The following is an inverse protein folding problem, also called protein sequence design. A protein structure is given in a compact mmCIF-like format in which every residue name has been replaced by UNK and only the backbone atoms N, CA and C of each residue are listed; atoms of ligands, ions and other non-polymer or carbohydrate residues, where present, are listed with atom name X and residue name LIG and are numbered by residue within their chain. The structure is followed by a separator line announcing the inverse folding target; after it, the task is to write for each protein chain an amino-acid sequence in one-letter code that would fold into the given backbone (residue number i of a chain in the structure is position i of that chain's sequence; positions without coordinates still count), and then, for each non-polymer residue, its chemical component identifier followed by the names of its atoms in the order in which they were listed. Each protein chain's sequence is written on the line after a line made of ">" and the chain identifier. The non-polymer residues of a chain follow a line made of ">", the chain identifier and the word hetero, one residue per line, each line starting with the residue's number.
data_IF_372343497168
#
_entry.id   IF_372343497168
#
_cell.length_a   1.000
_cell.length_b   1.000
_cell.length_c   1.000
_cell.angle_alpha   90.00
_cell.angle_beta   90.00
_cell.angle_gamma   90.00
#
_symmetry.space_group_name_H-M   'P 1'
#
loop_
_entity.id
_entity.type
_entity.pdbx_description
1 polymer ?
#
# COMPACT_ATOMS: atom_id res chain seq x y z
N UNK A 1 -4.49 -42.71 -63.46
CA UNK A 1 -5.59 -42.19 -63.01
C UNK A 1 -4.94 -41.68 -61.54
N UNK A 2 -4.68 -40.05 -62.45
CA UNK A 2 -3.74 -39.15 -61.75
C UNK A 2 -4.82 -37.94 -60.64
N UNK A 3 -4.71 -38.66 -59.41
CA UNK A 3 -5.41 -37.47 -58.48
C UNK A 3 -4.38 -36.44 -58.34
N UNK A 4 -4.84 -35.21 -58.90
CA UNK A 4 -4.12 -33.97 -58.36
C UNK A 4 -4.27 -34.16 -57.29
N UNK A 5 -3.38 -33.44 -55.75
CA UNK A 5 -3.68 -32.88 -54.70
C UNK A 5 -3.36 -31.50 -54.94
N UNK A 6 -4.93 -31.19 -54.73
CA UNK A 6 -4.91 -29.03 -54.37
C UNK A 6 -4.34 -29.11 -53.02
N UNK A 7 -3.14 -28.52 -52.69
CA UNK A 7 -3.36 -27.39 -51.58
C UNK A 7 -4.00 -26.75 -50.80
N UNK A 8 -4.65 -26.25 -49.94
CA UNK A 8 -5.63 -25.50 -49.30
C UNK A 8 -4.81 -23.85 -49.63
N UNK A 9 -4.38 -23.21 -50.02
CA UNK A 9 -3.58 -21.73 -49.67
C UNK A 9 -4.36 -21.62 -48.35
N UNK A 10 -3.53 -21.41 -47.35
CA UNK A 10 -3.24 -20.97 -45.71
C UNK A 10 -3.29 -19.83 -46.13
N UNK A 11 -4.61 -18.94 -46.85
CA UNK A 11 -4.68 -17.31 -46.13
C UNK A 11 -4.20 -17.16 -44.24
N UNK A 12 -3.24 -17.19 -43.92
CA UNK A 12 -2.73 -16.86 -42.45
C UNK A 12 -3.87 -15.55 -42.31
N UNK A 13 -5.01 -15.68 -41.95
CA UNK A 13 -5.31 -14.58 -41.10
C UNK A 13 -4.63 -14.11 -39.84
N UNK A 14 -3.92 -12.82 -40.21
CA UNK A 14 -3.00 -12.05 -39.07
C UNK A 14 -4.43 -11.90 -37.84
N UNK A 15 -3.40 -12.89 -36.79
CA UNK A 15 -4.60 -12.80 -35.75
C UNK A 15 -3.89 -11.75 -34.65
N UNK A 16 -4.88 -10.69 -35.00
CA UNK A 16 -5.16 -9.25 -34.10
C UNK A 16 -4.58 -9.85 -32.44
N UNK A 17 -3.59 -9.29 -31.84
CA UNK A 17 -2.98 -9.36 -30.73
C UNK A 17 -3.54 -8.13 -29.93
N UNK A 18 -4.66 -8.93 -28.92
CA UNK A 18 -5.23 -8.29 -27.87
C UNK A 18 -3.77 -7.47 -27.10
N UNK A 19 -3.81 -6.95 -26.70
CA UNK A 19 -2.62 -5.86 -25.71
C UNK A 19 -3.00 -4.50 -25.38
N UNK A 20 -2.16 -3.72 -24.08
CA UNK A 20 -2.66 -2.95 -22.89
C UNK A 20 -2.23 -1.69 -23.78
N UNK A 21 -2.61 -0.65 -23.08
CA UNK A 21 -1.71 0.85 -23.89
C UNK A 21 -0.10 0.92 -23.01
N UNK A 22 -0.03 -0.02 -21.90
CA UNK A 22 1.00 0.28 -21.74
C UNK A 22 2.24 -0.32 -22.33
N UNK A 23 1.85 -1.56 -23.10
CA UNK A 23 2.63 -2.55 -24.13
C UNK A 23 2.81 -1.90 -25.35
N UNK A 24 1.88 -0.94 -25.95
CA UNK A 24 2.02 -0.13 -27.06
C UNK A 24 3.39 0.92 -27.06
N UNK A 25 3.71 0.94 -25.82
CA UNK A 25 5.35 2.25 -25.09
C UNK A 25 6.21 1.56 -25.20
N UNK A 26 6.34 0.49 -24.87
CA UNK A 26 7.23 -0.24 -23.98
C UNK A 26 8.14 -1.07 -24.97
N UNK A 27 8.07 -0.43 -25.99
CA UNK A 27 9.32 -0.78 -27.49
C UNK A 27 9.10 -2.32 -28.38
N UNK A 28 8.24 -2.97 -27.47
CA UNK A 28 8.79 -4.97 -28.32
C UNK A 28 7.95 -4.93 -29.11
N UNK A 29 6.44 -3.85 -29.87
CA UNK A 29 5.53 -3.86 -31.20
C UNK A 29 6.32 -3.28 -31.91
N UNK A 30 6.49 -3.69 -32.76
CA UNK A 30 6.90 -3.66 -34.35
C UNK A 30 5.63 -2.20 -34.88
N UNK A 31 6.21 -1.50 -35.72
CA UNK A 31 5.29 -0.72 -36.35
C UNK A 31 4.79 -1.44 -37.48
N UNK A 32 3.22 -1.26 -37.78
CA UNK A 32 2.75 -1.92 -38.76
C UNK A 32 1.88 -2.92 -37.93
N UNK A 33 1.92 -3.64 -37.01
CA UNK A 33 1.38 -4.29 -35.94
C UNK A 33 -0.19 -4.20 -35.89
N UNK A 34 -1.19 -5.40 -35.97
CA UNK A 34 -2.14 -5.10 -35.73
C UNK A 34 -2.39 -5.90 -34.52
N UNK A 35 -3.17 -4.47 -34.09
CA UNK A 35 -3.45 -4.58 -32.49
C UNK A 35 -5.00 -4.30 -32.17
N UNK A 36 -5.45 -5.03 -31.14
CA UNK A 36 -6.73 -4.77 -30.51
C UNK A 36 -6.67 -4.20 -28.82
N UNK A 37 -7.28 -2.94 -28.36
CA UNK A 37 -7.20 -2.68 -27.19
C UNK A 37 -9.10 -2.17 -27.03
N UNK A 38 -8.77 -2.22 -25.93
CA UNK A 38 -9.91 -1.81 -24.98
C UNK A 38 -9.59 -0.74 -23.93
N UNK A 39 -11.06 0.34 -23.65
CA UNK A 39 -10.10 1.26 -22.72
C UNK A 39 -11.61 2.29 -22.73
N UNK A 40 -11.47 2.96 -21.77
CA UNK A 40 -12.04 4.44 -22.02
C UNK A 40 -11.14 5.30 -22.78
N UNK A 41 -12.45 6.38 -23.23
CA UNK A 41 -12.27 7.54 -24.22
C UNK A 41 -11.53 8.57 -22.64
N UNK A 42 -10.16 9.03 -22.96
CA UNK A 42 -9.72 10.08 -21.77
C UNK A 42 -10.69 11.96 -22.61
N UNK A 43 -10.18 11.70 -23.95
CA UNK A 43 -10.64 12.85 -24.28
C UNK A 43 -10.90 12.68 -25.58
N UNK A 44 -11.30 13.55 -26.55
CA UNK A 44 -11.53 13.19 -27.91
C UNK A 44 -11.81 14.94 -28.95
N UNK A 45 -11.05 14.92 -30.11
CA UNK A 45 -11.10 15.77 -30.69
C UNK A 45 -11.10 15.87 -32.44
N UNK A 46 -12.44 16.22 -32.65
CA UNK A 46 -12.43 16.22 -34.40
C UNK A 46 -11.87 17.39 -35.01
N UNK A 47 -10.72 16.86 -35.87
CA UNK A 47 -10.32 17.87 -37.04
C UNK A 47 -11.24 18.00 -38.29
N UNK A 48 -10.87 19.57 -38.62
CA UNK A 48 -12.08 19.78 -40.20
C UNK A 48 -11.54 19.09 -41.38
N UNK A 49 -10.53 18.19 -40.78
CA UNK A 49 -10.38 17.24 -42.15
C UNK A 49 -11.15 15.90 -42.23
N UNK A 50 -11.99 15.68 -41.17
CA UNK A 50 -12.92 14.79 -41.17
C UNK A 50 -12.31 13.41 -40.71
N UNK A 51 -11.67 13.63 -40.23
CA UNK A 51 -10.86 12.66 -39.15
C UNK A 51 -11.45 12.79 -37.60
N UNK A 52 -11.04 11.63 -36.25
CA UNK A 52 -11.38 12.37 -34.86
C UNK A 52 -9.85 11.53 -34.25
N UNK A 53 -9.21 12.31 -33.29
CA UNK A 53 -8.03 11.79 -32.30
C UNK A 53 -8.93 11.56 -31.32
N UNK A 54 -9.03 10.30 -30.65
CA UNK A 54 -9.23 9.64 -29.49
C UNK A 54 -8.09 9.25 -28.76
N UNK A 55 -8.50 9.69 -27.62
CA UNK A 55 -6.91 9.13 -26.14
C UNK A 55 -7.92 8.32 -25.52
N UNK A 56 -7.65 7.15 -25.56
CA UNK A 56 -8.17 6.05 -25.07
C UNK A 56 -6.40 5.90 -23.20
N UNK A 57 -7.01 5.12 -22.60
CA UNK A 57 -7.01 4.98 -21.48
C UNK A 57 -7.08 3.67 -20.84
N UNK A 58 -6.82 2.26 -20.70
CA UNK A 58 -6.98 1.18 -20.44
C UNK A 58 -6.84 1.07 -18.73
N UNK A 59 -5.94 1.32 -18.08
CA UNK A 59 -5.76 1.84 -16.71
C UNK A 59 -4.14 0.84 -16.65
N UNK A 60 -3.51 0.42 -17.53
CA UNK A 60 -2.52 0.14 -17.23
C UNK A 60 -0.78 0.85 -17.39
N UNK A 61 -1.17 2.08 -17.60
CA UNK A 61 -0.15 3.54 -17.61
C UNK A 61 -0.79 4.98 -17.31
N UNK A 62 -0.15 5.18 -16.92
CA UNK A 62 -0.42 6.79 -16.44
C UNK A 62 -0.73 7.44 -17.82
N UNK A 63 -0.10 7.26 -19.22
CA UNK A 63 -0.18 7.28 -20.42
C UNK A 63 -1.77 7.20 -21.22
N UNK A 64 -2.07 7.97 -22.13
CA UNK A 64 -2.95 7.67 -22.72
C UNK A 64 -2.33 7.52 -24.63
N UNK A 65 -3.19 6.41 -24.90
CA UNK A 65 -2.86 6.14 -26.46
C UNK A 65 -3.40 6.98 -27.38
N UNK A 66 -3.12 7.53 -28.21
CA UNK A 66 -3.90 8.10 -29.21
C UNK A 66 -4.59 7.00 -30.48
N UNK A 67 -5.29 7.42 -30.25
CA UNK A 67 -6.10 6.37 -31.63
C UNK A 67 -6.60 7.18 -33.10
N UNK A 68 -5.74 7.57 -34.18
CA UNK A 68 -6.65 8.14 -35.11
C UNK A 68 -7.90 7.32 -35.84
N UNK A 69 -9.07 7.53 -35.74
CA UNK A 69 -10.38 7.73 -36.19
C UNK A 69 -10.65 8.01 -37.52
N UNK A 70 -10.65 7.63 -38.71
CA UNK A 70 -10.56 8.66 -40.23
C UNK A 70 -12.30 8.19 -40.04
N UNK A 71 -12.63 9.25 -41.13
CA UNK A 71 -14.10 9.85 -41.70
C UNK A 71 -14.59 8.21 -42.25
N UNK A 72 -13.57 7.47 -43.13
CA UNK A 72 -14.11 6.89 -43.93
C UNK A 72 -15.16 5.17 -43.00
N UNK A 73 -14.46 5.47 -41.58
CA UNK A 73 -15.00 4.06 -40.78
C UNK A 73 -16.34 4.16 -40.79
N UNK A 74 -16.54 2.79 -40.86
CA UNK A 74 -18.67 2.64 -40.95
C UNK A 74 -19.13 3.55 -40.25
N UNK A 75 -19.16 3.45 -39.26
CA UNK A 75 -19.52 3.54 -38.23
C UNK A 75 -19.50 5.53 -37.90
N UNK A 76 -18.59 6.31 -38.05
CA UNK A 76 -17.85 7.09 -38.13
C UNK A 76 -18.93 8.51 -37.21
N UNK A 77 -19.71 8.65 -38.36
CA UNK A 77 -20.94 9.65 -38.09
C UNK A 77 -22.23 9.13 -37.09
N UNK A 78 -22.35 7.97 -37.24
CA UNK A 78 -23.31 7.44 -36.51
C UNK A 78 -22.84 7.11 -34.50
N UNK A 79 -21.70 6.97 -34.89
CA UNK A 79 -20.63 6.85 -33.32
C UNK A 79 -20.25 7.46 -33.27
N UNK A 80 -18.83 7.48 -33.57
CA UNK A 80 -17.71 7.91 -33.40
C UNK A 80 -17.37 9.07 -33.07
N UNK A 81 -18.21 10.49 -33.85
CA UNK A 81 -18.17 11.43 -33.68
C UNK A 81 -19.27 12.06 -32.66
N UNK A 82 -19.87 11.05 -31.90
CA UNK A 82 -20.70 10.92 -30.69
C UNK A 82 -19.75 10.91 -29.46
N UNK A 83 -19.12 10.01 -29.81
CA UNK A 83 -17.93 9.82 -28.53
C UNK A 83 -17.97 10.77 -27.54
N UNK A 84 -18.07 10.52 -26.41
CA UNK A 84 -17.95 11.50 -25.38
C UNK A 84 -16.85 10.65 -24.27
N UNK A 85 -16.26 11.43 -23.18
CA UNK A 85 -15.21 11.47 -22.38
C UNK A 85 -16.13 10.27 -21.15
N UNK A 86 -15.40 9.35 -21.00
CA UNK A 86 -15.85 7.91 -20.05
C UNK A 86 -16.52 7.09 -21.14
N UNK A 87 -16.83 7.50 -22.33
CA UNK A 87 -17.40 6.01 -22.89
C UNK A 87 -16.11 4.69 -22.78
N UNK A 88 -17.13 3.58 -23.48
CA UNK A 88 -15.99 2.51 -23.29
C UNK A 88 -15.49 1.84 -24.55
N UNK A 89 -14.70 2.09 -25.43
CA UNK A 89 -14.35 0.89 -26.72
C UNK A 89 -13.76 -0.04 -26.68
N UNK A 90 -14.07 -0.84 -28.16
CA UNK A 90 -12.89 -1.59 -28.37
C UNK A 90 -11.92 -0.98 -29.72
N UNK A 91 -10.82 -1.11 -30.05
CA UNK A 91 -10.14 -1.08 -31.24
C UNK A 91 -9.09 -1.33 -31.93
N UNK A 92 -9.54 -1.67 -33.20
CA UNK A 92 -8.52 -2.82 -33.91
C UNK A 92 -8.17 -1.92 -34.67
N UNK A 93 -7.21 -2.01 -34.96
CA UNK A 93 -5.70 -0.93 -35.93
C UNK A 93 -4.49 -0.89 -35.84
N UNK A 94 -3.81 -0.39 -36.86
CA UNK A 94 -2.51 -0.45 -37.16
C UNK A 94 -1.15 0.37 -35.78
N UNK A 95 -0.63 0.10 -35.43
CA UNK A 95 0.43 0.69 -34.47
C UNK A 95 1.59 1.03 -35.76
N UNK A 96 1.74 2.48 -35.38
CA UNK A 96 2.49 3.28 -36.09
C UNK A 96 3.09 4.15 -35.67
N UNK A 97 4.16 5.27 -35.76
CA UNK A 97 4.55 6.19 -35.38
C UNK A 97 3.92 7.42 -35.14
N UNK A 98 3.88 7.98 -34.51
CA UNK A 98 2.76 9.37 -34.18
C UNK A 98 3.50 10.52 -34.64
N UNK A 99 3.38 11.23 -35.63
CA UNK A 99 3.61 12.42 -36.09
C UNK A 99 3.08 13.89 -35.27
N UNK A 100 2.56 13.63 -34.06
CA UNK A 100 2.15 14.43 -32.85
C UNK A 100 2.98 14.56 -31.92
N UNK A 101 3.08 16.01 -31.67
CA UNK A 101 4.12 16.63 -30.58
C UNK A 101 3.68 15.55 -29.18
N UNK A 102 4.58 15.07 -28.38
CA UNK A 102 4.64 14.76 -27.17
C UNK A 102 3.40 13.19 -27.06
N UNK A 103 4.09 12.08 -27.67
CA UNK A 103 3.79 10.73 -27.93
C UNK A 103 4.32 9.87 -28.71
N UNK A 104 4.87 9.10 -28.92
CA UNK A 104 6.15 8.25 -30.09
C UNK A 104 5.25 7.51 -30.99
N UNK A 105 4.12 7.06 -30.54
CA UNK A 105 3.10 5.89 -30.94
C UNK A 105 1.26 6.53 -31.32
N UNK A 106 0.66 5.77 -32.42
CA UNK A 106 -0.39 5.87 -31.84
C UNK A 106 -1.06 4.96 -32.70
N UNK A 107 -2.44 4.28 -32.50
CA UNK A 107 -3.36 3.33 -33.38
C UNK A 107 -3.77 4.32 -34.65
N UNK A 108 -3.64 3.87 -35.71
CA UNK A 108 -4.54 4.11 -36.79
C UNK A 108 -5.92 3.02 -36.96
N UNK A 109 -6.86 3.41 -36.51
CA UNK A 109 -7.93 2.44 -36.26
C UNK A 109 -8.71 1.93 -37.45
N UNK A 110 -8.59 1.00 -37.63
CA UNK A 110 -9.86 0.03 -38.69
C UNK A 110 -10.85 -0.04 -38.33
N UNK A 111 -10.92 -0.45 -36.95
CA UNK A 111 -12.17 -0.78 -36.95
C UNK A 111 -12.57 -0.42 -35.54
N UNK A 112 -13.50 0.45 -34.98
CA UNK A 112 -13.98 0.96 -33.76
C UNK A 112 -15.22 0.59 -33.34
N UNK A 113 -15.63 -0.05 -31.84
CA UNK A 113 -17.21 -0.35 -31.38
C UNK A 113 -16.89 0.39 -30.32
N UNK A 114 -18.09 0.61 -30.22
CA UNK A 114 -18.38 1.38 -28.64
C UNK A 114 -18.95 -0.03 -27.61
N UNK A 115 -18.86 0.17 -26.95
CA UNK A 115 -18.96 -0.76 -25.72
C UNK A 115 -20.28 -0.30 -24.68
N UNK A 116 -19.71 0.76 -24.16
CA UNK A 116 -20.77 1.43 -23.33
C UNK A 116 -20.47 2.74 -23.47
N UNK A 117 -21.72 3.76 -24.10
CA UNK A 117 -22.16 4.93 -23.84
C UNK A 117 -22.19 5.72 -22.54
N UNK A 118 -21.76 6.79 -22.27
CA UNK A 118 -22.38 8.13 -21.26
C UNK A 118 -23.36 8.61 -21.90
N UNK A 119 -24.53 8.00 -21.15
CA UNK A 119 -25.77 8.93 -21.78
C UNK A 119 -26.28 10.39 -22.01
N UNK A 120 -25.54 10.80 -20.29
CA UNK A 120 -25.75 12.41 -20.49
C UNK A 120 -24.01 12.72 -20.23
N UNK A 121 -23.28 13.19 -21.18
CA UNK A 121 -22.18 13.97 -21.03
C UNK A 121 -21.59 15.01 -19.71
N UNK A 122 -22.59 15.32 -19.70
CA UNK A 122 -22.90 16.31 -18.76
C UNK A 122 -22.63 16.23 -17.29
N UNK A 123 -23.33 15.32 -16.89
CA UNK A 123 -23.45 14.59 -15.47
C UNK A 123 -22.32 13.94 -15.12
N UNK A 124 -21.30 13.54 -16.26
CA UNK A 124 -20.48 12.16 -16.35
C UNK A 124 -19.04 13.33 -14.62
N UNK A 125 -18.63 12.86 -13.81
CA UNK A 125 -18.36 13.42 -12.65
C UNK A 125 -16.65 13.88 -13.14
N UNK A 126 -16.02 13.03 -13.57
CA UNK A 126 -14.68 12.73 -13.91
C UNK A 126 -14.40 13.77 -15.42
N UNK A 127 -14.32 14.84 -15.22
CA UNK A 127 -14.36 15.60 -16.44
C UNK A 127 -12.57 16.13 -16.15
N UNK A 128 -12.06 16.27 -17.69
CA UNK A 128 -10.88 16.41 -18.32
C UNK A 128 -10.47 18.12 -17.02
N UNK A 129 -10.47 17.69 -16.16
CA UNK A 129 -10.29 19.11 -14.90
C UNK A 129 -8.87 18.18 -13.88
N UNK A 130 -8.28 19.17 -12.92
CA UNK A 130 -7.95 18.60 -11.35
C UNK A 130 -9.24 19.07 -10.86
N UNK A 131 -9.53 17.69 -9.61
CA UNK A 131 -10.11 17.48 -8.94
C UNK A 131 -9.80 17.33 -7.58
N UNK A 132 -10.26 17.94 -6.55
CA UNK A 132 -10.08 17.77 -5.13
C UNK A 132 -10.39 16.52 -4.63
N UNK A 133 -9.70 16.10 -3.64
CA UNK A 133 -9.98 14.51 -3.27
C UNK A 133 -11.02 15.11 -1.75
N UNK A 134 -11.74 15.67 -1.21
CA UNK A 134 -13.15 15.73 -0.79
C UNK A 134 -13.94 15.55 -2.43
N UNK A 135 -14.11 16.37 -3.38
CA UNK A 135 -14.53 15.54 -4.61
C UNK A 135 -15.04 14.33 -4.93
N UNK A 136 -13.37 14.03 -4.92
CA UNK A 136 -13.09 12.21 -5.72
C UNK A 136 -14.02 11.32 -4.55
N UNK A 137 -14.28 11.95 -3.00
CA UNK A 137 -14.86 10.99 -2.03
C UNK A 137 -16.34 11.08 -2.12
N UNK A 138 -16.52 11.76 -3.03
CA UNK A 138 -18.18 11.79 -3.34
C UNK A 138 -18.22 11.27 -4.43
N UNK A 139 -17.88 10.84 -5.35
CA UNK A 139 -17.77 9.83 -6.48
C UNK A 139 -16.23 8.98 -6.51
N UNK A 140 -16.88 8.19 -5.07
CA UNK A 140 -15.41 7.12 -4.84
C UNK A 140 -14.99 6.02 -6.23
N UNK A 141 -16.51 5.75 -6.46
CA UNK A 141 -17.03 4.57 -7.24
C UNK A 141 -16.36 4.64 -8.55
N UNK A 142 -16.08 6.05 -8.80
CA UNK A 142 -15.31 6.71 -10.62
C UNK A 142 -13.54 7.23 -9.95
N UNK A 143 -13.58 7.64 -8.83
CA UNK A 143 -12.47 7.70 -8.74
C UNK A 143 -10.83 6.55 -9.45
N UNK A 144 -11.11 5.84 -9.07
CA UNK A 144 -9.99 4.86 -9.68
C UNK A 144 -10.06 5.40 -11.35
N UNK A 145 -10.35 5.93 -12.31
CA UNK A 145 -10.53 6.66 -13.60
C UNK A 145 -9.81 7.81 -13.57
N UNK A 146 -9.15 8.32 -12.47
CA UNK A 146 -8.42 9.37 -12.65
C UNK A 146 -6.97 9.06 -12.37
N UNK A 147 -6.02 9.93 -13.21
CA UNK A 147 -4.78 10.03 -13.05
C UNK A 147 -4.45 9.62 -11.33
N UNK A 148 -4.82 9.72 -10.80
CA UNK A 148 -4.20 10.50 -9.17
C UNK A 148 -4.28 8.74 -8.65
N UNK A 149 -5.50 8.41 -8.85
CA UNK A 149 -6.20 7.12 -8.33
C UNK A 149 -5.56 5.54 -9.25
N UNK A 150 -5.27 6.12 -10.59
CA UNK A 150 -4.59 5.15 -10.99
C UNK A 150 -3.43 5.02 -10.96
N UNK A 151 -2.65 5.79 -10.57
CA UNK A 151 -1.16 5.93 -10.02
C UNK A 151 -0.90 4.93 -9.03
N UNK A 152 -1.69 5.17 -7.88
CA UNK A 152 -1.98 5.04 -6.44
C UNK A 152 -1.78 3.68 -6.14
N UNK A 153 -3.21 3.27 -7.27
CA UNK A 153 -2.99 1.80 -7.47
C UNK A 153 -2.37 0.72 -7.65
N UNK A 154 -1.63 1.51 -9.29
CA UNK A 154 -0.26 0.74 -9.67
C UNK A 154 0.72 1.21 -8.66
N UNK A 155 1.05 1.91 -7.78
CA UNK A 155 2.32 2.00 -7.34
C UNK A 155 1.92 0.71 -6.04
N UNK A 156 0.47 0.74 -5.53
CA UNK A 156 0.20 -0.37 -4.31
C UNK A 156 0.79 -1.41 -4.65
N UNK A 157 -0.05 -1.87 -6.07
CA UNK A 157 0.08 -3.06 -6.03
C UNK A 157 1.38 -3.43 -6.63
N UNK A 158 2.70 -2.53 -7.55
CA UNK A 158 3.77 -3.06 -7.39
C UNK A 158 4.63 -3.29 -5.85
N UNK A 159 4.07 -2.49 -4.93
CA UNK A 159 4.90 -2.30 -3.44
C UNK A 159 4.22 -3.86 -2.73
N UNK A 160 2.97 -4.23 -2.87
CA UNK A 160 2.51 -5.43 -2.39
C UNK A 160 3.01 -6.74 -3.08
N UNK A 161 3.61 -6.91 -4.39
CA UNK A 161 4.41 -7.71 -5.02
C UNK A 161 5.51 -8.02 -4.69
N UNK A 162 6.03 -6.92 -3.97
CA UNK A 162 7.36 -6.36 -4.12
C UNK A 162 7.94 -7.01 -3.03
N UNK A 163 6.84 -6.64 -1.51
CA UNK A 163 7.19 -7.16 -0.48
C UNK A 163 6.69 -8.61 -0.20
N UNK A 164 5.73 -9.29 -0.99
CA UNK A 164 5.34 -10.75 -1.28
C UNK A 164 6.70 -11.77 -1.33
N UNK A 165 7.21 -11.09 -2.42
CA UNK A 165 8.48 -11.24 -3.66
C UNK A 165 9.99 -11.58 -2.38
N UNK A 166 10.07 -10.07 -1.94
CA UNK A 166 11.18 -9.82 -0.57
C UNK A 166 11.62 -11.09 0.33
N UNK A 167 10.20 -12.08 0.55
CA UNK A 167 10.09 -12.62 1.78
C UNK A 167 10.00 -13.88 1.21
N UNK A 168 9.51 -14.02 -0.09
CA UNK A 168 9.52 -15.54 -0.24
C UNK A 168 11.06 -15.89 -1.01
N UNK A 169 11.64 -14.80 -1.44
CA UNK A 169 13.51 -15.30 -2.15
C UNK A 169 14.31 -15.01 -0.65
N UNK A 170 13.16 -14.33 0.87
CA UNK A 170 14.29 -14.56 1.74
C UNK A 170 13.97 -15.80 2.55
N UNK A 171 13.07 -16.99 2.37
CA UNK A 171 12.60 -18.12 3.02
C UNK A 171 11.86 -17.99 3.96
N UNK A 172 11.11 -17.11 3.77
CA UNK A 172 9.75 -16.36 4.69
C UNK A 172 8.82 -17.48 4.09
N UNK A 173 7.70 -17.94 4.87
CA UNK A 173 6.12 -18.40 4.95
C UNK A 173 5.10 -17.36 5.16
N UNK A 174 4.39 -16.52 4.02
CA UNK A 174 3.28 -15.92 4.30
C UNK A 174 2.45 -16.88 5.23
N UNK A 175 1.67 -15.90 6.51
CA UNK A 175 0.31 -17.23 7.35
C UNK A 175 -0.50 -15.72 7.97
N UNK A 176 -1.58 -16.57 7.24
CA UNK A 176 -3.15 -15.77 7.59
C UNK A 176 -3.37 -15.89 8.89
N UNK A 177 -2.75 -14.50 9.46
CA UNK A 177 -2.97 -14.36 11.04
C UNK A 177 -5.03 -14.31 11.15
N UNK A 178 -5.13 -14.72 12.35
CA UNK A 178 -6.86 -14.28 12.49
C UNK A 178 -7.07 -12.87 12.30
N UNK A 179 -8.00 -12.62 12.21
CA UNK A 179 -8.73 -11.12 11.99
C UNK A 179 -9.78 -10.78 13.14
N UNK A 180 -10.91 -11.95 13.61
CA UNK A 180 -11.61 -11.54 14.41
C UNK A 180 -10.68 -12.62 15.60
N UNK A 181 -10.33 -11.90 16.71
CA UNK A 181 -9.86 -12.44 18.20
C UNK A 181 -10.61 -12.06 19.34
N UNK A 182 -10.14 -12.76 20.41
CA UNK A 182 -11.10 -12.11 21.66
C UNK A 182 -9.64 -11.52 22.47
N UNK A 183 -8.78 -11.77 22.17
CA UNK A 183 -7.18 -10.70 22.80
C UNK A 183 -6.54 -9.79 22.32
N UNK A 184 -6.51 -8.84 23.01
CA UNK A 184 -5.98 -7.40 22.82
C UNK A 184 -4.39 -7.92 22.88
N UNK A 185 -3.52 -8.13 21.64
CA UNK A 185 -2.02 -8.20 21.37
C UNK A 185 -1.28 -6.67 22.17
N UNK A 186 -2.11 -5.52 22.14
CA UNK A 186 -1.22 -4.56 22.43
C UNK A 186 -1.76 -4.09 23.74
N UNK A 187 -2.70 -4.70 24.30
CA UNK A 187 -3.14 -4.54 25.80
C UNK A 187 -3.61 -2.76 26.26
N UNK A 188 -3.85 -2.14 25.16
CA UNK A 188 -4.30 -0.36 25.64
C UNK A 188 -4.96 -0.42 24.22
N UNK A 189 -5.04 -1.06 23.01
CA UNK A 189 -5.95 -0.31 22.01
C UNK A 189 -7.63 -0.06 22.11
N UNK A 190 -8.06 0.63 21.33
CA UNK A 190 -9.37 0.86 21.20
C UNK A 190 -9.66 -0.45 20.40
N UNK A 191 -10.05 -1.18 20.19
CA UNK A 191 -10.74 -1.93 19.28
C UNK A 191 -12.12 -1.99 18.75
N UNK A 192 -12.47 -2.58 17.52
CA UNK A 192 -13.86 -2.68 16.86
C UNK A 192 -14.36 -4.34 17.77
N UNK A 193 -15.49 -4.16 18.23
CA UNK A 193 -16.09 -5.19 18.56
C UNK A 193 -17.03 -6.17 17.61
N UNK A 194 -16.70 -7.04 17.30
CA UNK A 194 -17.22 -8.02 16.27
C UNK A 194 -18.67 -8.62 17.33
N UNK A 195 -19.96 -8.94 17.10
CA UNK A 195 -20.89 -9.40 17.48
C UNK A 195 -22.17 -9.37 16.06
N UNK A 196 -22.86 -10.74 16.82
CA UNK A 196 -24.04 -11.11 16.41
C UNK A 196 -25.32 -10.37 16.79
N UNK A 197 -25.06 -10.31 17.85
CA UNK A 197 -25.88 -9.45 19.17
C UNK A 197 -26.88 -8.20 18.57
N UNK A 198 -27.97 -8.52 18.48
CA UNK A 198 -28.88 -7.09 18.47
C UNK A 198 -28.26 -5.88 19.52
N UNK A 199 -27.28 -5.29 19.52
CA UNK A 199 -27.52 -4.60 21.12
C UNK A 199 -28.33 -3.20 21.16
N UNK A 200 -28.69 -2.90 20.30
CA UNK A 200 -29.57 -1.28 20.07
C UNK A 200 -31.20 -1.97 21.27
N UNK A 201 -31.13 -2.58 21.37
CA UNK A 201 -32.87 -3.22 22.40
C UNK A 201 -32.27 -3.79 24.05
N UNK A 202 -31.08 -4.31 23.89
CA UNK A 202 -30.55 -5.16 25.25
C UNK A 202 -30.19 -4.02 26.41
N UNK A 203 -30.39 -3.86 27.48
CA UNK A 203 -30.06 -3.29 28.20
C UNK A 203 -28.29 -3.80 29.33
N UNK A 204 -28.51 -5.20 29.19
CA UNK A 204 -27.29 -5.99 29.08
C UNK A 204 -26.56 -7.05 27.64
N UNK A 205 -25.33 -6.75 28.07
CA UNK A 205 -25.42 -8.12 26.64
C UNK A 205 -24.73 -8.66 27.55
N UNK A 206 -25.09 -10.27 27.30
CA UNK A 206 -23.96 -11.57 27.42
C UNK A 206 -23.98 -12.36 26.29
N UNK A 207 -22.41 -11.71 26.17
CA UNK A 207 -21.45 -12.68 25.16
C UNK A 207 -21.32 -14.16 24.75
N UNK A 208 -21.88 -14.63 26.30
CA UNK A 208 -22.01 -16.25 26.30
C UNK A 208 -23.37 -16.64 25.31
N UNK A 209 -23.99 -15.74 24.73
CA UNK A 209 -24.72 -15.94 23.84
C UNK A 209 -24.63 -15.43 22.40
N UNK A 210 -23.29 -14.75 21.55
CA UNK A 210 -23.17 -14.57 20.78
C UNK A 210 -22.21 -15.35 19.85
N UNK A 211 -21.82 -15.34 18.36
CA UNK A 211 -21.45 -16.38 17.80
C UNK A 211 -20.64 -17.18 18.26
N UNK A 212 -19.43 -16.47 19.15
CA UNK A 212 -17.98 -17.07 19.52
C UNK A 212 -18.02 -17.23 20.76
N UNK A 213 -19.27 -17.43 21.75
CA UNK A 213 -19.90 -17.88 23.11
C UNK A 213 -19.12 -16.75 24.20
N UNK A 214 -18.21 -15.51 23.25
CA UNK A 214 -17.24 -14.76 24.18
C UNK A 214 -17.33 -13.33 23.73
N UNK A 215 -16.66 -12.19 24.30
CA UNK A 215 -16.60 -11.00 23.42
C UNK A 215 -15.47 -10.94 22.28
N UNK A 216 -15.71 -10.45 21.25
CA UNK A 216 -14.62 -10.60 20.02
C UNK A 216 -14.50 -9.61 19.55
N UNK A 217 -13.59 -8.93 18.82
CA UNK A 217 -12.96 -7.90 18.54
C UNK A 217 -12.30 -8.18 16.69
N UNK A 218 -12.22 -7.24 16.16
CA UNK A 218 -11.38 -7.28 14.86
C UNK A 218 -9.45 -6.81 15.47
N UNK A 219 -8.92 -7.55 15.27
CA UNK A 219 -7.25 -7.36 15.63
C UNK A 219 -6.62 -6.08 15.10
N UNK A 220 -5.50 -5.85 15.81
CA UNK A 220 -4.84 -4.20 15.99
C UNK A 220 -3.88 -4.64 15.52
N UNK A 221 -3.06 -6.38 15.77
CA UNK A 221 -2.22 -7.15 14.77
C UNK A 221 -2.22 -8.31 14.81
N UNK A 222 -1.11 -9.18 13.97
CA UNK A 222 -1.22 -9.93 14.30
C UNK A 222 0.05 -10.93 14.54
N UNK A 223 0.67 -9.97 15.36
CA UNK A 223 2.32 -10.09 15.86
C UNK A 223 2.72 -11.55 16.86
N UNK A 224 1.34 -11.27 17.80
CA UNK A 224 1.53 -12.88 18.71
C UNK A 224 0.74 -13.59 18.34
N UNK A 225 0.21 -14.24 17.20
CA UNK A 225 -0.19 -15.12 16.87
C UNK A 225 0.59 -15.50 15.79
N UNK A 226 1.38 -14.92 14.93
CA UNK A 226 2.02 -15.03 14.21
C UNK A 226 3.66 -15.73 14.90
N UNK A 227 4.21 -15.60 16.04
CA UNK A 227 4.87 -16.01 16.84
C UNK A 227 4.70 -17.47 16.86
N UNK A 228 3.85 -18.21 17.38
CA UNK A 228 3.38 -19.26 17.53
C UNK A 228 4.00 -20.12 16.27
N UNK A 229 4.06 -19.56 15.04
CA UNK A 229 4.16 -19.92 13.54
C UNK A 229 5.70 -19.38 13.55
N UNK A 230 6.38 -18.65 14.13
CA UNK A 230 7.85 -18.46 13.81
C UNK A 230 8.94 -19.54 14.75
N UNK A 231 8.03 -19.61 16.23
CA UNK A 231 8.16 -20.82 16.72
C UNK A 231 8.85 -21.90 16.56
N UNK A 232 7.96 -21.96 15.25
CA UNK A 232 8.11 -23.37 14.73
C UNK A 232 8.16 -23.94 13.37
N UNK A 233 8.26 -22.74 12.38
CA UNK A 233 8.81 -22.60 11.05
C UNK A 233 10.17 -21.37 10.75
N UNK A 234 10.44 -20.82 11.72
CA UNK A 234 11.43 -19.93 11.64
C UNK A 234 11.59 -18.91 11.26
N UNK A 235 11.40 -18.60 10.03
CA UNK A 235 10.73 -17.26 9.43
C UNK A 235 9.23 -16.92 8.70
N UNK A 236 8.88 -16.15 9.00
CA UNK A 236 7.35 -16.05 8.74
C UNK A 236 7.04 -14.92 9.13
N UNK A 237 5.79 -14.24 8.11
CA UNK A 237 4.99 -12.92 7.76
C UNK A 237 3.96 -13.11 8.25
N UNK A 238 3.36 -12.05 8.54
CA UNK A 238 1.79 -11.64 7.88
C UNK A 238 1.43 -10.75 6.85
N UNK A 239 0.36 -10.50 6.05
CA UNK A 239 0.21 -8.91 5.58
C UNK A 239 -1.18 -9.10 5.21
N UNK A 240 -1.75 -8.32 6.41
CA UNK A 240 -3.06 -8.53 6.16
C UNK A 240 -3.74 -7.49 7.15
N UNK A 241 -5.03 -7.14 7.10
CA UNK A 241 -5.98 -5.52 7.63
C UNK A 241 -5.95 -6.12 9.16
N UNK A 242 -5.44 -4.59 9.77
CA UNK A 242 -5.70 -4.18 11.12
C UNK A 242 -6.49 -3.35 11.06
N UNK A 243 -7.00 -2.98 12.31
CA UNK A 243 -8.01 -2.63 13.12
C UNK A 243 -8.24 -1.92 14.23
N UNK A 244 -8.12 -0.20 14.21
CA UNK A 244 -7.96 0.71 15.45
C UNK A 244 -8.81 1.75 15.61
N UNK A 245 -9.75 1.76 17.27
CA UNK A 245 -11.13 2.30 16.87
C UNK A 245 -10.53 4.04 17.52
N UNK A 246 -9.02 4.12 17.39
CA UNK A 246 -8.57 5.13 17.83
C UNK A 246 -9.59 6.69 17.71
N UNK A 247 -9.56 7.56 18.02
CA UNK A 247 -10.07 9.04 18.18
C UNK A 247 -8.47 9.68 18.30
N UNK A 248 -8.37 9.46 16.56
CA UNK A 248 -7.46 10.48 16.24
C UNK A 248 -7.75 11.17 15.33
N UNK A 249 -7.62 12.45 15.34
CA UNK A 249 -8.08 13.44 13.80
C UNK A 249 -6.53 13.81 13.17
N UNK A 250 -5.63 13.03 13.45
CA UNK A 250 -4.00 13.41 12.63
C UNK A 250 -4.67 12.53 11.01
N UNK A 251 -3.95 13.18 9.97
CA UNK A 251 -3.73 12.21 8.63
C UNK A 251 -3.02 11.20 8.74
N UNK A 252 -2.44 10.58 9.72
CA UNK A 252 -1.73 9.46 9.71
C UNK A 252 -2.05 8.41 10.25
N UNK A 253 -2.95 8.68 11.37
CA UNK A 253 -3.92 7.21 12.05
C UNK A 253 -5.04 7.25 11.04
N UNK A 254 -5.58 5.91 10.53
CA UNK A 254 -6.33 5.19 9.96
C UNK A 254 -7.06 4.11 10.67
N UNK A 255 -8.29 4.19 10.58
CA UNK A 255 -8.94 2.97 11.78
C UNK A 255 -9.29 1.58 10.78
N UNK A 256 -8.67 1.38 9.22
CA UNK A 256 -8.48 0.52 8.74
C UNK A 256 -7.15 0.51 8.13
N UNK A 257 -6.18 -0.42 8.00
CA UNK A 257 -4.88 -0.55 7.20
C UNK A 257 -4.46 -1.93 7.06
N UNK A 258 -3.51 -2.42 6.28
CA UNK A 258 -2.94 -3.37 6.17
C UNK A 258 -1.56 -3.08 6.92
N UNK A 259 -1.12 -4.06 7.86
CA UNK A 259 -0.06 -4.52 7.96
C UNK A 259 0.84 -5.81 7.51
N UNK A 260 2.16 -5.11 7.75
CA UNK A 260 3.37 -6.25 7.05
C UNK A 260 4.21 -6.68 8.36
N UNK A 261 4.06 -7.72 9.16
CA UNK A 261 4.75 -7.74 10.24
C UNK A 261 5.71 -9.55 10.17
N UNK A 262 6.85 -8.71 10.01
CA UNK A 262 7.70 -10.45 10.22
C UNK A 262 8.14 -10.96 10.87
N UNK A 263 8.20 -12.11 11.90
CA UNK A 263 8.98 -12.63 12.98
C UNK A 263 9.79 -13.35 12.61
N UNK A 264 10.66 -13.73 12.90
CA UNK A 264 12.15 -14.83 12.76
C UNK A 264 12.54 -14.89 14.06
N UNK A 265 12.65 -16.35 14.43
CA UNK A 265 13.37 -17.18 15.70
C UNK A 265 14.75 -16.82 15.31
N UNK A 266 15.51 -16.91 16.54
CA UNK A 266 17.01 -17.11 16.49
C UNK A 266 18.13 -15.76 16.08
N UNK A 267 17.01 -15.10 16.48
CA UNK A 267 17.23 -13.71 15.88
C UNK A 267 17.19 -12.51 17.33
N UNK A 268 18.03 -11.57 17.04
CA UNK A 268 18.51 -10.07 17.75
C UNK A 268 17.34 -9.23 17.25
N UNK A 269 17.88 -8.14 18.03
CA UNK A 269 17.11 -6.27 17.51
C UNK A 269 18.88 -6.27 16.29
N UNK A 270 19.07 -6.19 16.37
CA UNK A 270 20.18 -6.16 14.91
C UNK A 270 19.53 -6.66 13.95
N UNK A 271 19.01 -8.29 14.03
CA UNK A 271 19.23 -8.77 12.51
C UNK A 271 17.96 -8.05 12.25
N UNK A 272 16.59 -8.14 13.14
CA UNK A 272 15.53 -7.31 13.23
C UNK A 272 15.75 -6.31 11.95
N UNK A 273 16.74 -5.37 12.98
CA UNK A 273 16.49 -3.89 11.60
C UNK A 273 17.15 -3.93 10.81
N UNK A 274 18.59 -4.87 10.30
CA UNK A 274 18.76 -5.46 9.18
C UNK A 274 17.63 -5.66 8.47
N UNK A 275 16.66 -6.66 9.00
CA UNK A 275 16.16 -7.35 7.35
C UNK A 275 14.90 -6.21 7.27
N UNK A 276 14.60 -5.28 7.94
CA UNK A 276 13.57 -3.96 8.11
C UNK A 276 14.12 -2.93 7.00
N UNK A 277 15.15 -2.51 7.09
CA UNK A 277 15.96 -1.89 5.95
C UNK A 277 16.23 -2.45 4.73
N UNK A 278 16.52 -3.71 4.61
CA UNK A 278 16.84 -4.46 2.99
C UNK A 278 15.34 -4.20 2.71
N UNK A 279 14.03 -4.82 3.38
CA UNK A 279 12.79 -4.80 2.72
C UNK A 279 12.58 -3.57 2.47
N UNK A 280 12.72 -2.01 3.12
CA UNK A 280 12.67 -0.97 2.93
C UNK A 280 12.67 -0.14 1.37
N UNK A 281 14.60 -0.58 1.41
CA UNK A 281 15.42 -0.69 0.42
C UNK A 281 14.78 -1.29 -0.92
N UNK A 282 14.59 -2.54 -0.86
CA UNK A 282 14.22 -3.23 -1.87
C UNK A 282 12.80 -3.04 -2.12
N UNK A 283 11.83 -2.68 -1.75
CA UNK A 283 10.73 -2.15 -1.98
C UNK A 283 10.30 -0.39 -2.56
N UNK A 284 11.50 0.30 -2.42
CA UNK A 284 11.69 1.67 -2.72
C UNK A 284 12.34 1.48 -4.28
N UNK A 285 13.47 0.88 -4.50
CA UNK A 285 14.21 -0.03 -5.63
C UNK A 285 13.44 -0.26 -6.49
N UNK A 286 12.38 -1.21 -6.19
CA UNK A 286 11.66 -1.51 -7.04
C UNK A 286 10.68 -1.07 -7.74
N UNK A 287 10.22 0.13 -6.58
CA UNK A 287 9.23 1.09 -7.18
C UNK A 287 9.50 1.90 -7.92
N UNK A 288 10.79 2.71 -7.65
CA UNK A 288 11.77 3.38 -8.91
C UNK A 288 12.10 2.81 -10.13
N UNK A 289 12.13 1.42 -10.13
CA UNK A 289 12.58 0.44 -11.45
C UNK A 289 11.33 0.36 -12.15
N UNK A 290 9.76 0.21 -11.86
CA UNK A 290 9.37 -0.35 -12.25
C UNK A 290 7.56 0.67 -12.61
N UNK A 291 8.02 1.84 -11.72
CA UNK A 291 6.76 2.61 -11.71
C UNK A 291 7.43 4.67 -11.58
N UNK A 292 8.18 4.27 -12.75
CA UNK A 292 8.91 5.94 -12.68
C UNK A 292 7.55 7.10 -13.42
N UNK A 293 7.14 6.67 -13.88
CA UNK A 293 5.74 7.26 -14.36
C UNK A 293 4.85 7.94 -14.03
N UNK A 294 4.73 7.32 -12.92
CA UNK A 294 3.71 7.22 -11.68
C UNK A 294 3.77 8.20 -10.59
N UNK A 295 5.59 7.90 -10.19
CA UNK A 295 6.29 8.97 -9.86
C UNK A 295 6.31 10.18 -9.95
N UNK A 296 7.05 10.06 -11.41
CA UNK A 296 6.91 11.94 -11.63
C UNK A 296 5.79 12.42 -12.07
N UNK A 297 4.65 11.91 -12.01
CA UNK A 297 3.14 12.51 -11.88
C UNK A 297 3.13 13.20 -10.22
N UNK A 298 3.77 12.42 -9.50
CA UNK A 298 3.54 12.91 -7.75
C UNK A 298 4.78 13.70 -8.14
N UNK A 299 5.61 13.84 -8.35
CA UNK A 299 6.52 14.69 -7.99
C UNK A 299 6.61 16.09 -8.71
N UNK A 300 5.66 15.79 -9.52
CA UNK A 300 5.47 17.29 -10.29
C UNK A 300 4.07 17.51 -9.76
N UNK A 301 3.25 16.95 -9.44
CA UNK A 301 1.50 17.52 -9.33
C UNK A 301 1.74 17.88 -7.62
N UNK A 302 2.27 17.16 -6.42
CA UNK A 302 2.13 16.98 -5.13
C UNK A 302 3.40 17.32 -4.47
N UNK A 303 4.70 17.03 -4.15
CA UNK A 303 5.79 17.56 -4.13
C UNK A 303 7.26 17.07 -4.95
N UNK A 304 7.79 17.92 -5.36
CA UNK A 304 8.97 17.89 -6.30
C UNK A 304 9.96 17.41 -5.86
N UNK A 305 9.91 16.55 -4.83
CA UNK A 305 11.35 15.64 -4.60
C UNK A 305 11.26 14.51 -3.92
N UNK A 306 10.05 13.60 -4.41
CA UNK A 306 9.61 12.49 -4.17
C UNK A 306 10.93 11.69 -4.62
N UNK A 307 11.35 11.98 -5.90
CA UNK A 307 12.27 10.49 -6.73
C UNK A 307 13.45 10.49 -5.60
N UNK A 308 14.02 11.84 -5.66
CA UNK A 308 15.18 12.05 -5.44
C UNK A 308 15.53 11.88 -3.72
N UNK A 309 14.04 11.78 -2.87
CA UNK A 309 14.49 10.93 -1.35
C UNK A 309 14.19 9.59 -1.98
N UNK A 310 13.39 9.17 -2.78
CA UNK A 310 13.79 7.69 -2.47
C UNK A 310 14.95 7.22 -2.78
N UNK A 311 15.39 7.75 -3.87
CA UNK A 311 16.71 7.27 -3.75
C UNK A 311 17.71 7.61 -3.15
N UNK A 312 17.63 8.51 -2.31
CA UNK A 312 18.81 8.77 -1.61
C UNK A 312 18.32 7.70 0.18
N UNK A 313 17.15 7.26 -0.10
CA UNK A 313 16.84 6.68 0.72
C UNK A 313 17.35 5.05 0.77
N UNK A 314 17.28 4.66 -0.86
CA UNK A 314 18.06 3.24 -1.25
C UNK A 314 19.62 3.35 -1.04
N UNK A 315 20.11 4.31 -1.02
CA UNK A 315 21.51 5.06 -1.46
C UNK A 315 21.97 4.82 -0.28
N UNK A 316 21.64 5.74 0.87
CA UNK A 316 22.15 5.28 2.70
C UNK A 316 22.13 4.36 3.07
N UNK A 317 22.93 4.14 4.04
CA UNK A 317 23.22 3.44 5.40
C UNK A 317 22.55 3.74 6.58
N UNK A 318 21.26 2.72 7.29
CA UNK A 318 20.49 3.72 8.06
C UNK A 318 21.53 3.99 9.47
N UNK A 319 21.38 5.14 9.96
CA UNK A 319 22.66 5.45 11.10
C UNK A 319 21.46 4.71 12.27
N UNK A 320 22.26 4.27 13.55
CA UNK A 320 21.50 3.10 14.75
C UNK A 320 22.19 4.76 15.80
N UNK A 321 20.89 4.72 16.49
CA UNK A 321 21.09 5.26 17.84
C UNK A 321 20.12 5.19 18.72
N UNK A 322 20.84 5.47 20.08
CA UNK A 322 20.02 4.68 21.54
C UNK A 322 18.63 6.20 21.59
N UNK A 323 17.87 5.27 21.86
CA UNK A 323 16.87 6.43 22.57
C UNK A 323 17.19 7.45 22.92
N UNK A 324 18.32 7.08 24.48
CA UNK A 324 18.87 7.77 25.83
C UNK A 324 19.81 8.97 25.06
N UNK A 325 20.39 8.38 23.80
CA UNK A 325 21.38 9.73 23.25
C UNK A 325 20.15 10.28 22.15
N UNK A 326 19.11 9.87 21.45
CA UNK A 326 18.79 10.91 20.81
C UNK A 326 17.99 11.91 21.51
N UNK A 327 17.31 11.46 23.04
CA UNK A 327 16.78 12.02 24.22
C UNK A 327 18.15 13.41 23.96
N UNK A 328 18.86 13.01 24.78
CA UNK A 328 20.33 14.12 25.17
C UNK A 328 20.85 15.11 23.84
N UNK A 329 20.44 14.61 22.34
CA UNK A 329 20.93 15.83 21.11
C UNK A 329 19.80 16.52 21.10
N UNK A 330 18.74 16.00 21.46
CA UNK A 330 17.38 17.10 21.70
C UNK A 330 17.21 17.96 22.48
N UNK A 331 17.79 17.55 23.83
CA UNK A 331 17.69 18.42 24.87
C UNK A 331 18.91 19.47 24.34
N UNK A 332 20.13 19.08 24.11
CA UNK A 332 21.32 19.52 23.56
C UNK A 332 21.04 20.85 22.11
N UNK A 333 19.93 20.33 21.39
CA UNK A 333 19.85 21.32 20.44
C UNK A 333 19.50 22.81 20.34
N UNK A 334 19.20 23.21 21.66
CA UNK A 334 19.21 24.79 21.88
C UNK A 334 17.62 24.97 20.75
N UNK A 335 17.11 23.92 20.17
CA UNK A 335 15.74 24.14 19.24
C UNK A 335 14.73 24.34 20.47
N UNK A 336 13.82 24.95 20.56
CA UNK A 336 12.17 24.76 21.17
C UNK A 336 11.47 24.19 20.63
N UNK A 337 10.89 23.04 20.87
CA UNK A 337 10.07 22.27 20.45
C UNK A 337 8.41 22.79 21.17
N UNK A 338 7.61 22.04 20.85
CA UNK A 338 6.11 21.96 21.41
C UNK A 338 5.96 21.23 22.19
N UNK A 339 6.59 19.69 22.05
CA UNK A 339 6.84 19.07 23.14
C UNK A 339 7.77 19.02 23.76
N UNK A 340 7.36 18.89 25.82
CA UNK A 340 8.72 18.45 26.12
C UNK A 340 9.06 17.59 26.11
N UNK A 341 10.65 17.65 26.01
CA UNK A 341 12.09 16.44 25.89
C UNK A 341 12.32 16.12 27.08
N UNK A 342 12.47 14.42 27.27
CA UNK A 342 12.52 14.21 28.43
C UNK A 342 12.73 12.55 28.90
N UNK A 343 13.78 12.53 29.60
CA UNK A 343 13.63 11.11 29.16
C UNK A 343 12.22 10.14 29.91
N UNK A 344 12.04 9.25 29.54
CA UNK A 344 10.59 8.26 29.15
C UNK A 344 9.28 8.79 29.07
N UNK A 345 9.69 9.95 28.17
CA UNK A 345 8.32 10.30 27.06
C UNK A 345 8.71 9.69 25.67
N UNK A 346 7.40 9.68 24.86
CA UNK A 346 6.97 9.25 23.34
C UNK A 346 8.04 10.24 22.83
N UNK A 347 8.95 10.37 21.92
CA UNK A 347 9.19 11.29 21.10
C UNK A 347 8.33 11.47 19.77
N UNK A 348 8.10 12.81 19.72
CA UNK A 348 7.04 13.34 18.82
C UNK A 348 7.13 13.47 17.52
N UNK A 349 6.30 13.40 16.34
CA UNK A 349 6.77 13.53 15.52
C UNK A 349 7.87 14.93 14.85
N UNK A 350 7.57 15.94 15.78
CA UNK A 350 8.70 17.21 15.33
C UNK A 350 10.30 16.34 15.93
N UNK A 351 9.97 15.84 17.33
CA UNK A 351 11.51 15.36 17.42
C UNK A 351 12.51 14.64 16.45
N UNK A 352 10.96 13.84 15.79
CA UNK A 352 11.46 12.55 14.33
C UNK A 352 11.71 13.01 13.63
N UNK A 353 11.21 14.59 13.30
CA UNK A 353 11.53 15.16 12.04
C UNK A 353 13.04 15.75 12.22
N UNK A 354 13.16 16.14 13.76
CA UNK A 354 14.19 16.94 14.12
C UNK A 354 15.79 15.82 13.88
N UNK A 355 15.48 14.69 14.52
CA UNK A 355 16.48 13.98 14.17
C UNK A 355 16.83 13.33 13.15
N UNK A 356 15.67 12.86 11.75
CA UNK A 356 16.20 12.56 10.50
C UNK A 356 16.56 13.67 9.90
N UNK A 357 16.38 14.79 9.84
CA UNK A 357 16.07 16.00 8.68
C UNK A 357 17.78 17.11 8.71
N UNK A 358 18.06 17.10 10.40
CA UNK A 358 18.53 18.28 10.96
C UNK A 358 20.02 17.47 11.13
N UNK A 359 19.72 16.36 12.35
CA UNK A 359 21.12 15.87 12.61
C UNK A 359 21.56 14.45 11.71
N UNK A 360 20.82 13.59 11.76
CA UNK A 360 21.46 12.30 10.68
C UNK A 360 21.23 12.80 9.41
N UNK A 361 20.26 13.65 8.92
CA UNK A 361 19.88 13.80 7.34
C UNK A 361 20.41 12.30 6.40
N UNK A 362 18.87 11.82 7.20
CA UNK A 362 18.68 10.34 7.01
C UNK A 362 18.17 9.43 7.07
N UNK A 363 17.96 8.44 7.11
CA UNK A 363 16.98 7.15 7.57
C UNK A 363 17.77 7.03 9.04
N UNK A 364 17.15 6.68 10.14
CA UNK A 364 17.72 6.86 11.84
C UNK A 364 17.03 5.58 12.25
N UNK A 365 17.45 4.59 12.63
CA UNK A 365 17.03 2.94 13.64
C UNK A 365 17.69 4.06 15.43
N UNK A 366 16.35 4.10 15.60
CA UNK A 366 16.21 4.53 17.24
C UNK A 366 16.14 3.50 17.89
N UNK A 367 16.73 3.08 19.15
CA UNK A 367 16.97 1.56 19.82
C UNK A 367 16.58 2.24 21.39
N UNK A 368 16.21 0.63 21.84
CA UNK A 368 16.51 0.69 23.36
C UNK A 368 15.50 1.87 24.17
N UNK A 369 14.11 1.65 23.90
CA UNK A 369 13.29 2.49 24.63
C UNK A 369 12.99 2.31 25.98
N UNK A 370 12.73 3.04 26.97
CA UNK A 370 12.20 3.04 27.97
C UNK A 370 11.03 2.01 28.27
N UNK A 371 11.54 0.93 29.16
CA UNK A 371 10.42 -0.12 29.01
C UNK A 371 9.10 0.33 29.12
N UNK A 372 8.58 1.05 29.86
CA UNK A 372 7.50 1.75 31.04
C UNK A 372 6.41 2.49 29.89
N UNK A 373 7.13 2.55 28.69
CA UNK A 373 6.26 3.37 27.57
C UNK A 373 6.19 2.43 26.31
N UNK A 374 6.80 1.23 26.59
CA UNK A 374 6.95 -0.11 25.11
C UNK A 374 6.04 -1.13 26.00
N UNK A 375 5.53 -1.73 24.86
CA UNK A 375 4.61 -2.95 25.15
C UNK A 375 5.49 -4.33 26.16
N UNK A 376 4.38 -5.32 26.89
CA UNK A 376 5.27 -6.24 28.03
C UNK A 376 5.96 -6.92 27.02
N UNK A 377 6.05 -7.73 25.99
CA UNK A 377 5.90 -8.65 25.03
C UNK A 377 7.54 -8.22 24.81
N UNK A 378 8.24 -6.84 24.64
CA UNK A 378 9.59 -6.79 24.27
C UNK A 378 10.71 -7.09 25.64
N UNK A 379 11.43 -7.44 25.06
CA UNK A 379 12.89 -8.53 25.63
C UNK A 379 13.06 -6.62 26.64
N UNK A 380 13.27 -6.99 27.84
CA UNK A 380 13.90 -6.33 28.78
C UNK A 380 15.62 -6.16 28.88
N UNK A 381 16.09 -5.19 28.43
CA UNK A 381 17.29 -4.85 28.63
C UNK A 381 17.92 -5.28 30.00
N UNK A 382 19.40 -6.09 30.21
CA UNK A 382 20.29 -6.19 31.32
C UNK A 382 20.03 -4.41 31.95
N UNK A 383 19.95 -3.51 31.36
CA UNK A 383 20.14 -2.68 32.34
C UNK A 383 18.51 -2.49 32.95
N UNK A 384 17.77 -3.18 32.52
CA UNK A 384 16.42 -3.29 33.65
C UNK A 384 15.52 -1.91 33.73
N UNK A 385 16.25 -1.34 32.87
CA UNK A 385 15.33 0.02 32.32
C UNK A 385 14.58 0.14 31.10
N UNK A 386 15.43 -0.37 29.72
CA UNK A 386 15.45 -0.17 28.59
C UNK A 386 14.69 -2.01 28.01
N UNK A 387 14.13 -1.76 26.98
CA UNK A 387 14.08 -2.82 25.98
C UNK A 387 14.80 -3.02 24.82
N UNK A 388 14.57 -3.96 24.22
CA UNK A 388 15.47 -3.98 22.96
C UNK A 388 14.18 -3.68 21.89
N UNK A 389 13.62 -2.71 21.86
CA UNK A 389 12.58 -2.13 21.03
C UNK A 389 13.36 -1.45 19.91
N UNK A 390 13.23 -1.09 18.84
CA UNK A 390 13.20 -0.31 17.24
C UNK A 390 12.32 0.89 16.90
N UNK A 391 12.65 1.83 16.47
CA UNK A 391 11.83 2.44 15.25
C UNK A 391 13.29 3.10 14.34
N UNK A 392 12.23 2.47 13.31
CA UNK A 392 12.66 3.02 11.89
C UNK A 392 12.09 4.41 11.62
N UNK A 393 12.63 5.76 11.33
CA UNK A 393 12.48 6.82 10.99
C UNK A 393 12.97 7.39 9.86
N UNK A 394 12.14 8.12 8.98
CA UNK A 394 12.52 8.22 7.43
C UNK A 394 12.40 9.92 7.64
N UNK A 395 13.02 10.77 6.75
CA UNK A 395 12.41 12.04 6.48
C UNK A 395 11.36 12.16 5.77
N UNK A 396 10.55 13.41 6.32
CA UNK A 396 9.11 13.52 5.58
C UNK A 396 8.39 13.15 5.90
N UNK A 397 8.63 11.78 6.75
CA UNK A 397 7.36 10.68 7.28
C UNK A 397 7.56 10.55 8.45
N UNK A 398 8.52 10.55 9.25
CA UNK A 398 8.57 10.17 10.85
C UNK A 398 8.68 8.33 10.62
N UNK A 399 8.24 7.97 11.84
CA UNK A 399 8.37 6.05 12.22
C UNK A 399 7.69 5.57 10.97
N UNK A 400 8.22 4.69 10.25
CA UNK A 400 7.62 3.87 9.12
C UNK A 400 7.46 2.43 9.73
N UNK A 401 8.47 2.05 10.60
CA UNK A 401 8.58 0.43 11.04
C UNK A 401 8.89 1.09 12.77
N UNK A 402 8.13 0.10 13.77
CA UNK A 402 8.34 -0.16 15.00
C UNK A 402 8.50 -1.59 15.29
N UNK A 403 9.64 -1.81 15.66
CA UNK A 403 10.31 -4.01 16.08
C UNK A 403 10.36 -3.68 17.37
N UNK A 404 10.80 -4.81 17.60
CA UNK A 404 11.13 -5.76 19.07
C UNK A 404 11.91 -7.07 18.65
N UNK A 405 12.95 -7.01 19.51
CA UNK A 405 13.16 -8.64 19.68
C UNK A 405 12.42 -8.78 21.21
N UNK A 406 11.75 -10.20 21.18
CA UNK A 406 10.65 -9.81 21.94
C UNK A 406 11.07 -11.00 23.55
N UNK A 407 10.31 -10.74 24.38
CA UNK A 407 10.62 -11.50 25.04
C UNK A 407 10.69 -12.70 25.68
N UNK A 408 12.22 -13.75 25.78
CA UNK A 408 11.71 -15.73 25.71
C UNK A 408 11.96 -15.70 27.02
N UNK A 409 12.33 -14.83 27.96
CA UNK A 409 12.38 -15.63 29.33
C UNK A 409 10.36 -15.51 30.43
N UNK A 410 10.54 -16.63 30.44
CA UNK A 410 8.79 -16.47 31.09
C UNK A 410 8.77 -16.02 32.13
N UNK A 411 10.07 -16.08 33.27
CA UNK A 411 9.90 -15.06 34.36
C UNK A 411 9.45 -13.59 34.36
N UNK A 412 10.34 -13.28 33.24
CA UNK A 412 10.27 -11.64 32.64
C UNK A 412 9.54 -11.16 32.46
N UNK A 413 8.89 -12.00 31.37
CA UNK A 413 7.53 -11.73 30.56
C UNK A 413 6.64 -11.43 31.55
N UNK A 414 6.69 -12.76 32.63
CA UNK A 414 5.24 -12.91 33.76
C UNK A 414 5.43 -11.76 34.83
N UNK A 415 6.62 -11.13 34.77
CA UNK A 415 6.57 -9.48 36.11
C UNK A 415 6.18 -8.44 34.96
N UNK A 416 6.14 -8.39 33.75
CA UNK A 416 5.51 -7.47 32.55
C UNK A 416 3.69 -7.66 32.55
N UNK A 417 3.44 -8.85 32.68
CA UNK A 417 2.21 -8.92 32.45
C UNK A 417 1.69 -8.67 33.74
N UNK A 418 1.29 -7.41 34.24
CA UNK A 418 1.11 -6.99 35.23
C UNK A 418 -0.72 -6.83 35.37
N UNK A 419 -1.51 -7.31 34.43
CA UNK A 419 -2.79 -7.21 34.22
C UNK A 419 -2.92 -9.02 34.08
N UNK A 420 -3.84 -9.17 35.22
CA UNK A 420 -3.87 -10.68 35.78
C UNK A 420 -5.12 -11.21 34.97
N UNK A 421 -5.69 -10.83 34.27
CA UNK A 421 -7.10 -10.81 33.29
C UNK A 421 -6.14 -11.10 32.13
N UNK A 422 -5.22 -10.33 31.49
CA UNK A 422 -4.75 -10.78 30.54
C UNK A 422 -3.66 -11.85 30.33
N UNK A 423 -3.21 -11.84 31.73
CA UNK A 423 -2.38 -13.21 31.96
C UNK A 423 -3.28 -14.38 31.55
N UNK A 424 -4.32 -14.53 32.02
CA UNK A 424 -5.14 -15.77 32.02
C UNK A 424 -5.51 -15.99 30.20
N UNK A 425 -5.62 -14.67 29.37
CA UNK A 425 -6.08 -15.09 28.52
C UNK A 425 -4.30 -15.11 27.35
N UNK A 426 -3.43 -15.15 27.83
CA UNK A 426 -2.66 -15.48 27.07
C UNK A 426 -1.50 -16.33 27.71
N UNK A 427 -2.69 -17.01 27.69
CA UNK A 427 -1.90 -18.58 28.94
C UNK A 427 -1.16 -19.35 27.69
N UNK A 428 -1.77 -19.50 26.16
CA UNK A 428 -1.16 -20.19 25.23
C UNK A 428 0.30 -19.12 24.83
N UNK A 429 0.07 -18.17 24.62
CA UNK A 429 1.56 -17.22 24.19
C UNK A 429 2.46 -17.08 25.56
N UNK A 430 2.00 -17.52 26.53
CA UNK A 430 3.67 -17.76 27.62
C UNK A 430 4.18 -19.20 28.03
N UNK A 431 3.32 -20.33 26.80
CA UNK A 431 3.27 -21.32 26.74
C UNK A 431 4.40 -21.53 25.68
N UNK A 432 4.78 -20.47 24.66
CA UNK A 432 5.79 -20.35 23.69
C UNK A 432 6.55 -19.91 24.27
N UNK A 433 7.28 -20.03 25.37
CA UNK A 433 7.87 -19.40 26.43
C UNK A 433 8.32 -21.05 27.70
N UNK A 434 7.73 -21.70 27.49
CA UNK A 434 7.95 -23.01 28.47
C UNK A 434 8.12 -24.18 27.52
N UNK A 435 7.83 -24.16 26.39
CA UNK A 435 7.98 -25.29 25.64
C UNK A 435 9.47 -25.35 24.47
N UNK A 436 10.36 -25.03 25.10
CA UNK A 436 11.49 -24.47 24.01
C UNK A 436 11.48 -23.01 22.83
N UNK A 437 11.41 -22.40 24.27
CA UNK A 437 11.32 -20.58 23.77
C UNK A 437 12.68 -20.64 22.79
N UNK A 438 13.05 -19.66 22.21
CA UNK A 438 14.50 -19.32 21.29
C UNK A 438 13.70 -17.65 21.61
N UNK A 439 15.32 -17.04 21.36
CA UNK A 439 15.43 -15.46 21.21
C UNK A 439 14.66 -15.10 19.95
N UNK A 440 13.69 -14.57 19.32
CA UNK A 440 12.68 -14.03 18.78
C UNK A 440 12.95 -12.62 17.93
N UNK A 441 12.72 -11.68 17.21
CA UNK A 441 12.05 -10.95 16.77
C UNK A 441 11.70 -10.37 15.38
N UNK A 442 10.68 -8.89 15.61
CA UNK A 442 9.72 -9.01 14.64
C UNK A 442 9.74 -7.50 14.41
N UNK A 443 8.68 -6.93 13.32
CA UNK A 443 8.52 -5.42 13.58
C UNK A 443 7.15 -5.73 12.65
N UNK A 444 6.67 -4.31 12.62
CA UNK A 444 5.09 -3.87 12.28
C UNK A 444 5.61 -2.74 11.02
N UNK A 445 5.20 -2.80 9.95
CA UNK A 445 4.96 -2.09 9.35
C UNK A 445 3.93 -1.51 8.57
N UNK A 446 3.40 -0.42 8.85
CA UNK A 446 2.19 -0.08 7.96
C UNK A 446 2.15 -0.37 6.41
N UNK A 447 1.23 -0.71 5.59
CA UNK A 447 1.17 -0.79 4.13
C UNK A 447 1.43 0.75 3.91
N UNK A 448 0.09 1.82 4.46
CA UNK A 448 -0.74 3.07 3.87
C UNK A 448 0.51 3.61 4.60
N UNK A 449 1.22 3.69 5.56
CA UNK A 449 2.65 4.58 6.26
C UNK A 449 3.31 4.04 4.85
N UNK A 450 3.86 3.14 4.49
CA UNK A 450 4.76 2.96 3.31
C UNK A 450 4.83 3.57 1.96
N UNK A 451 3.32 2.85 1.14
CA UNK A 451 2.63 4.31 0.48
C UNK A 451 2.74 5.82 0.44
N UNK A 452 2.13 6.25 1.55
CA UNK A 452 2.30 7.90 2.26
C UNK A 452 3.60 7.85 1.99
N UNK A 453 4.73 7.50 2.17
CA UNK A 453 6.25 7.83 2.16
C UNK A 453 6.90 8.32 0.92
N UNK A 454 6.17 7.11 -0.41
CA UNK A 454 6.01 7.45 -1.42
C UNK A 454 5.76 8.39 -2.30
N UNK A 455 4.32 8.67 -1.71
CA UNK A 455 3.21 9.69 -2.48
C UNK A 455 2.99 10.85 -2.05
N UNK A 456 3.42 11.21 -0.68
CA UNK A 456 2.78 11.80 0.29
C UNK A 456 1.06 12.39 0.60
N UNK A 457 0.65 11.00 0.15
CA UNK A 457 -0.84 11.24 -0.10
C UNK A 457 -1.56 10.23 0.74
N UNK A 458 -2.22 10.50 2.17
CA UNK A 458 -2.84 9.59 3.30
C UNK A 458 -3.74 8.88 2.47
N UNK A 459 -4.62 8.90 1.24
CA UNK A 459 -5.92 8.20 1.00
C UNK A 459 -5.51 6.66 0.50
N UNK A 460 -5.42 5.91 0.07
CA UNK A 460 -8.09 5.94 0.33
C UNK A 460 -8.68 5.96 1.67
N UNK A 461 -8.21 5.62 2.92
CA UNK A 461 -8.39 4.88 3.62
C UNK A 461 -9.15 5.17 4.94
N UNK A 462 -9.54 6.35 5.22
CA UNK A 462 -10.56 7.47 5.84
C UNK A 462 -11.84 7.08 5.47
N UNK A 463 -12.37 6.45 5.55
CA UNK A 463 -14.07 6.99 5.94
C UNK A 463 -14.59 8.20 6.36
N UNK A 464 -14.46 9.02 5.36
CA UNK A 464 -15.49 10.68 6.23
C UNK A 464 -17.13 10.06 6.32
N UNK A 465 -17.60 10.05 7.56
CA UNK A 465 -18.80 9.55 7.98
C UNK A 465 -19.32 9.35 6.62
N UNK A 466 -19.54 7.98 6.62
CA UNK A 466 -20.94 6.74 6.24
C UNK A 466 -21.69 7.25 4.70
N UNK A 467 -20.71 7.88 3.85
CA UNK A 467 -21.31 7.55 2.61
C UNK A 467 -20.92 6.54 1.59
N UNK A 468 -19.86 5.96 1.98
CA UNK A 468 -19.07 5.00 1.02
C UNK A 468 -19.03 3.39 2.10
N UNK A 469 -19.24 3.10 3.52
CA UNK A 469 -19.65 2.17 3.74
C UNK A 469 -21.03 1.13 3.24
N UNK A 470 -21.81 2.21 3.04
CA UNK A 470 -23.23 1.49 2.81
C UNK A 470 -23.10 1.25 1.40
N UNK A 471 -22.25 0.95 0.89
CA UNK A 471 -22.14 0.46 -0.90
C UNK A 471 -21.08 -0.68 -0.89
N UNK A 472 -20.60 -1.18 0.41
CA UNK A 472 -19.85 -2.18 1.19
C UNK A 472 -20.70 -3.47 1.56
N UNK A 473 -21.60 -2.88 2.11
CA UNK A 473 -22.75 -3.53 3.31
C UNK A 473 -24.07 -3.66 2.30
N UNK A 474 -24.43 -3.62 0.88
CA UNK A 474 -25.56 -3.78 0.79
C UNK A 474 -25.05 -5.09 -0.51
#
# INVERSE_FOLDING_TARGET
>A
MSISTEEPSKKMAEQTRITTVKETFEGELVEGTMLQLCGWVRSKRTSKGGFSFVHLNDGSCLSNLQVVADGELENYESEIEKLGVGCSISVAGKLVASQGKGQDREIHAIKIEVLGWVDDPESYPIAKKKHSFEFLRTVAHLRPRTNTFGAITRIRNRLAQSVHRFFDESGFYWVNTPIITSSDCEGAGDMFRVSTLDQLHREQTDFSEDFFGSETFLTVSGQLNLETHACALKKVYTFGPTFRAENSNTSRHLAEFWMIEPEIAFADLQDNARLAESLLKTAFSDTLSNCMEDLEFFNTQVNSNVIERLQSLVESEFAVMSYSDAIKTLENSGKKFEFDVSWGSDLQSEHERFLTEEVVKGPLVVTDYPKDIKAFYMRLNDDEKTVAAMDILVPGVGEIVGGSQREERLDVLDLRLTNEALKRELWWYRDLRKYGTVPHAGFGLGFERLVLSLIHISEPTRPERISYAVFCLK
#
